data_IF_762553602281
#
_entry.id   IF_762553602281
#
_cell.length_a   1.000
_cell.length_b   1.000
_cell.length_c   1.000
_cell.angle_alpha   90.00
_cell.angle_beta   90.00
_cell.angle_gamma   90.00
#
_symmetry.space_group_name_H-M   'P 1'
#
loop_
_entity.id
_entity.type
_entity.pdbx_description
1 polymer ?
#
# COMPACT_ATOMS: atom_id res chain seq x y z
N UNK A 1 -5.73 5.88 -9.04
CA UNK A 1 -4.44 4.93 -8.52
C UNK A 1 -4.55 3.92 -8.15
N UNK A 2 -4.14 2.79 -8.28
CA UNK A 2 -4.31 1.38 -8.07
C UNK A 2 -2.89 1.06 -6.84
N UNK A 3 -3.77 1.40 -5.56
CA UNK A 3 -2.89 0.85 -4.29
C UNK A 3 -2.99 -0.63 -3.35
N UNK A 4 -2.12 -1.32 -3.34
CA UNK A 4 -1.93 -2.78 -3.38
C UNK A 4 -1.09 -2.79 -1.57
N UNK A 5 -1.88 -3.06 -0.72
CA UNK A 5 -1.22 -3.06 1.22
C UNK A 5 -0.59 -4.86 1.15
N UNK A 6 -0.01 -5.00 1.36
CA UNK A 6 0.53 -6.17 2.19
C UNK A 6 0.89 -6.41 3.04
N UNK A 7 0.55 -7.69 3.55
CA UNK A 7 1.02 -7.92 5.05
C UNK A 7 0.93 -9.61 5.40
N UNK A 8 1.44 -10.14 6.20
CA UNK A 8 1.45 -11.23 6.72
C UNK A 8 0.93 -12.29 6.03
N UNK A 9 -1.16 -12.15 6.85
CA UNK A 9 -1.65 -12.27 5.89
C UNK A 9 -3.08 -11.45 5.57
N UNK A 10 -3.00 -10.10 5.45
CA UNK A 10 -4.26 -9.69 4.64
C UNK A 10 -4.66 -9.31 5.68
N UNK A 11 -5.24 -9.80 6.96
CA UNK A 11 -6.27 -9.00 7.19
C UNK A 11 -6.11 -7.79 8.79
N UNK A 12 -4.60 -7.50 9.25
CA UNK A 12 -3.82 -6.52 9.72
C UNK A 12 -3.99 -5.07 8.58
N UNK A 13 -4.14 -4.95 7.73
CA UNK A 13 -4.36 -3.88 6.57
C UNK A 13 -5.52 -3.79 6.20
N UNK A 14 -6.84 -4.77 6.62
CA UNK A 14 -8.13 -4.59 5.82
C UNK A 14 -9.04 -3.34 6.37
N UNK A 15 -8.58 -2.95 7.87
CA UNK A 15 -9.11 -1.86 8.17
C UNK A 15 -8.55 -0.64 8.18
N UNK A 16 -7.30 -0.66 7.40
CA UNK A 16 -6.68 0.61 7.12
C UNK A 16 -7.20 0.59 5.63
N UNK A 17 -6.79 -0.21 4.69
CA UNK A 17 -7.76 0.14 3.43
C UNK A 17 -8.99 0.51 3.62
N UNK A 18 -9.87 0.23 4.23
CA UNK A 18 -10.96 0.87 4.43
C UNK A 18 -11.18 2.65 4.68
N UNK A 19 -10.58 2.97 5.72
CA UNK A 19 -10.11 4.64 6.18
C UNK A 19 -9.18 4.74 5.12
N UNK A 20 -8.97 4.39 3.97
CA UNK A 20 -8.07 4.94 3.18
C UNK A 20 -9.23 5.00 2.07
N UNK A 21 -9.92 4.12 1.86
CA UNK A 21 -11.32 4.52 0.67
C UNK A 21 -12.19 5.50 0.96
N UNK A 22 -12.40 5.56 2.90
CA UNK A 22 -12.93 6.65 2.87
C UNK A 22 -12.47 7.96 2.87
N UNK A 23 -11.06 7.98 2.79
CA UNK A 23 -10.05 8.92 2.85
C UNK A 23 -10.35 9.65 1.04
N UNK A 24 -10.41 8.94 0.21
CA UNK A 24 -10.52 9.09 -0.83
C UNK A 24 -11.88 9.61 -1.54
N UNK A 25 -12.63 8.85 -1.29
CA UNK A 25 -14.16 9.45 -1.01
C UNK A 25 -14.32 11.23 -0.78
N UNK A 26 -13.69 11.12 0.39
CA UNK A 26 -13.82 12.41 0.81
C UNK A 26 -13.03 13.83 0.44
N UNK A 27 -12.15 13.45 -0.40
CA UNK A 27 -11.44 13.70 -1.20
C UNK A 27 -11.51 13.96 -2.46
N UNK A 28 -12.72 13.27 -3.05
CA UNK A 28 -12.99 13.30 -4.69
C UNK A 28 -12.30 13.04 -5.24
N UNK A 29 -11.38 11.79 -4.80
CA UNK A 29 -10.48 10.78 -5.83
C UNK A 29 -11.22 9.53 -5.91
N UNK A 30 -10.73 9.39 -6.89
CA UNK A 30 -11.09 8.06 -7.64
C UNK A 30 -9.64 6.64 -7.56
N UNK A 31 -9.12 5.97 -6.46
CA UNK A 31 -8.74 5.48 -6.54
C UNK A 31 -9.03 3.70 -5.74
N UNK A 32 -8.44 2.50 -6.52
CA UNK A 32 -8.33 1.05 -6.31
C UNK A 32 -7.75 0.96 -5.04
N UNK A 33 -8.44 0.66 -4.07
CA UNK A 33 -7.06 0.33 -2.99
C UNK A 33 -7.83 -1.19 -2.43
N UNK A 34 -6.55 -2.07 -2.05
CA UNK A 34 -6.88 -3.65 -1.40
C UNK A 34 -5.80 -3.77 -0.93
N UNK A 35 -5.89 -4.97 -0.30
CA UNK A 35 -5.18 -5.73 0.65
C UNK A 35 -4.59 -7.29 0.60
N UNK A 36 -3.57 -7.41 0.34
CA UNK A 36 -3.47 -8.92 0.22
C UNK A 36 -2.10 -9.47 1.03
N UNK A 37 -2.31 -10.75 1.17
CA UNK A 37 -0.66 -11.13 1.96
C UNK A 37 0.66 -10.89 0.91
N UNK A 38 1.54 -10.98 1.97
CA UNK A 38 3.06 -10.88 1.00
C UNK A 38 3.08 -12.10 0.10
N UNK A 39 2.72 -13.14 0.35
CA UNK A 39 2.77 -14.48 -0.48
C UNK A 39 2.04 -14.57 -1.51
N UNK A 40 0.76 -13.16 -2.19
CA UNK A 40 0.48 -13.13 -3.17
C UNK A 40 0.39 -12.07 -3.82
N UNK A 41 1.56 -11.15 -3.38
CA UNK A 41 2.05 -9.81 -4.22
C UNK A 41 2.26 -10.26 -5.77
N UNK A 42 3.14 -10.78 -5.86
CA UNK A 42 3.39 -11.55 -7.12
C UNK A 42 2.38 -11.95 -7.89
N UNK A 43 1.57 -12.37 -7.53
CA UNK A 43 0.03 -12.93 -8.27
C UNK A 43 -0.58 -11.42 -9.01
N UNK A 44 0.02 -10.45 -8.15
CA UNK A 44 -0.97 -9.25 -8.55
C UNK A 44 -0.31 -8.07 -8.90
N UNK A 45 0.73 -7.79 -9.15
CA UNK A 45 2.11 -6.61 -9.45
C UNK A 45 1.37 -6.44 -10.82
N UNK A 46 0.57 -6.79 -11.57
CA UNK A 46 0.32 -6.62 -12.79
C UNK A 46 -0.88 -5.26 -12.75
N UNK A 47 -1.57 -5.05 -11.26
CA UNK A 47 -2.71 -4.59 -11.19
C UNK A 47 -2.76 -3.58 -10.58
N UNK A 48 -1.28 -3.40 -9.91
CA UNK A 48 -1.30 -2.10 -9.19
C UNK A 48 -0.22 -1.20 -9.96
N UNK A 49 -0.20 0.35 -8.73
CA UNK A 49 0.24 1.06 -9.44
C UNK A 49 1.56 1.00 -8.07
N UNK A 50 1.85 0.58 -7.04
CA UNK A 50 2.48 0.77 -5.80
C UNK A 50 2.17 -0.35 -4.77
N UNK A 51 3.21 -0.42 -3.69
CA UNK A 51 3.09 -1.42 -2.89
C UNK A 51 3.30 -1.18 -1.55
N UNK A 52 2.30 -1.17 -0.51
CA UNK A 52 2.57 -0.70 0.65
C UNK A 52 2.57 -1.79 1.57
N UNK A 53 3.98 -2.13 1.97
CA UNK A 53 3.88 -3.11 3.69
C UNK A 53 3.19 -2.44 4.65
N UNK A 54 2.63 -3.42 5.52
CA UNK A 54 2.91 -3.52 6.81
C UNK A 54 3.58 -3.78 7.39
N UNK A 55 3.78 -2.59 8.49
CA UNK A 55 5.32 -2.66 9.56
C UNK A 55 5.48 -4.37 10.00
N UNK A 56 4.46 -5.22 10.12
CA UNK A 56 5.15 -6.08 10.32
C UNK A 56 5.38 -7.16 9.24
N UNK A 57 5.82 -6.63 8.54
CA UNK A 57 6.99 -7.42 7.21
C UNK A 57 7.43 -6.63 6.65
N UNK A 58 8.20 -6.06 6.81
CA UNK A 58 9.01 -4.67 6.30
C UNK A 58 10.06 -5.44 6.38
N UNK A 59 10.94 -6.94 6.59
CA UNK A 59 11.91 -7.50 5.89
C UNK A 59 11.74 -8.05 4.86
N UNK A 60 10.03 -8.33 4.33
CA UNK A 60 10.12 -8.52 2.95
C UNK A 60 10.15 -7.03 1.79
N UNK A 61 10.98 -5.88 1.89
CA UNK A 61 10.54 -5.08 1.29
C UNK A 61 11.46 -5.34 -0.28
N UNK A 62 12.62 -5.77 0.49
CA UNK A 62 13.89 -6.47 -0.73
C UNK A 62 13.56 -7.42 -1.23
N UNK A 63 13.04 -8.77 -1.16
CA UNK A 63 12.30 -9.75 -1.67
C UNK A 63 10.84 -9.08 -3.15
N UNK A 64 9.98 -8.41 -1.98
CA UNK A 64 9.25 -7.49 -2.78
C UNK A 64 9.73 -6.68 -4.02
N UNK A 65 10.30 -5.96 -4.11
CA UNK A 65 10.94 -5.12 -4.83
C UNK A 65 11.62 -6.13 -6.07
N UNK A 66 12.28 -6.85 -5.47
CA UNK A 66 12.77 -7.99 -6.46
C UNK A 66 12.10 -8.54 -7.58
N UNK A 67 10.66 -8.29 -7.06
CA UNK A 67 9.43 -8.70 -8.00
C UNK A 67 8.48 -7.59 -8.64
N UNK A 68 8.75 -7.22 -7.84
CA UNK A 68 7.67 -5.42 -8.41
C UNK A 68 7.95 -4.97 -9.98
N UNK A 69 8.85 -5.45 -10.43
CA UNK A 69 8.67 -4.94 -12.07
C UNK A 69 8.79 -3.23 -12.13
N UNK A 70 9.82 -3.02 -11.53
CA UNK A 70 10.31 -1.55 -11.03
C UNK A 70 8.86 -0.08 -10.61
N UNK A 71 8.03 -0.71 -10.22
CA UNK A 71 7.16 -0.53 -8.94
C UNK A 71 7.10 -0.10 -7.73
N UNK A 72 6.94 1.17 -7.41
CA UNK A 72 7.50 1.56 -5.87
C UNK A 72 7.29 0.57 -4.58
N UNK A 73 8.12 0.11 -4.16
CA UNK A 73 7.30 -0.57 -2.99
C UNK A 73 8.25 0.19 -1.67
N UNK A 74 7.27 0.29 -0.25
CA UNK A 74 7.49 0.82 0.90
C UNK A 74 7.06 0.71 1.84
N UNK A 75 7.45 0.53 3.03
CA UNK A 75 6.77 0.03 4.45
C UNK A 75 5.98 1.45 4.82
N UNK A 76 4.71 1.22 5.84
CA UNK A 76 3.94 2.09 5.37
C UNK A 76 4.25 2.78 7.10
N UNK A 77 4.51 4.12 7.18
CA UNK A 77 5.03 4.33 8.74
C UNK A 77 4.31 4.17 9.96
N UNK A 78 5.09 3.42 10.83
CA UNK A 78 4.60 2.71 11.95
C UNK A 78 3.75 3.38 12.86
N UNK A 79 3.71 4.75 13.01
CA UNK A 79 3.21 5.59 13.45
C UNK A 79 1.21 5.95 12.97
N UNK A 80 1.64 6.03 11.69
CA UNK A 80 0.53 6.30 10.45
C UNK A 80 -0.42 4.75 11.01
N UNK A 81 -0.02 3.37 10.49
CA UNK A 81 -0.35 2.12 10.37
C UNK A 81 -1.06 2.19 11.55
N UNK A 82 -0.28 2.29 13.42
CA UNK A 82 -0.85 1.96 14.36
C UNK A 82 -1.88 2.83 14.85
N UNK A 83 -2.24 4.16 14.06
CA UNK A 83 -3.42 5.28 14.65
C UNK A 83 -4.22 4.95 13.10
N UNK A 84 -4.39 3.85 12.36
CA UNK A 84 -5.02 3.30 10.82
C UNK A 84 -5.67 4.92 10.30
N UNK A 85 -4.51 5.72 10.05
CA UNK A 85 -4.85 7.18 9.65
C UNK A 85 -4.83 6.94 8.18
N UNK A 86 -6.10 6.29 7.41
CA UNK A 86 -5.73 6.32 5.90
C UNK A 86 -5.71 7.27 5.06
N UNK A 87 -6.29 9.05 5.68
CA UNK A 87 -5.57 9.91 4.58
C UNK A 87 -3.96 9.98 4.87
N UNK A 88 -3.49 10.27 6.00
CA UNK A 88 -2.32 10.21 5.80
C UNK A 88 -1.38 8.72 4.96
N UNK A 89 -1.91 7.66 4.88
CA UNK A 89 -1.22 6.36 4.27
C UNK A 89 -1.49 6.81 2.58
N UNK A 90 -2.64 7.23 2.72
CA UNK A 90 -3.34 7.60 0.97
C UNK A 90 -2.59 8.50 0.26
N UNK A 91 -1.81 9.89 1.44
CA UNK A 91 -0.96 10.68 0.77
C UNK A 91 0.21 10.22 0.99
N UNK A 92 0.38 9.59 1.65
CA UNK A 92 1.98 8.52 1.52
C UNK A 92 1.82 8.02 0.10
N UNK A 93 0.61 7.53 -0.15
CA UNK A 93 1.09 5.94 -1.15
C UNK A 93 1.33 7.30 -2.59
N UNK A 94 0.55 8.60 -2.69
CA UNK A 94 0.55 9.55 -3.56
C UNK A 94 1.48 9.77 -3.79
N UNK A 95 2.51 10.43 -2.78
CA UNK A 95 3.29 11.08 -3.26
C UNK A 95 4.74 9.63 -3.11
N UNK A 96 4.86 8.52 -3.07
CA UNK A 96 5.91 7.78 -3.72
C UNK A 96 5.79 7.11 -4.91
N UNK A 97 4.02 6.94 -5.75
CA UNK A 97 4.20 6.89 -6.68
C UNK A 97 4.75 8.38 -7.99
N UNK A 98 4.16 9.40 -6.98
CA UNK A 98 4.86 11.21 -7.74
C UNK A 98 6.13 10.96 -8.28
N UNK A 99 6.48 10.63 -6.95
CA UNK A 99 8.28 10.73 -6.94
C UNK A 99 9.03 9.69 -7.68
N UNK A 100 8.37 8.53 -8.02
CA UNK A 100 9.24 7.16 -9.01
C UNK A 100 8.31 7.77 -10.16
N UNK A 101 7.51 8.34 -10.84
CA UNK A 101 7.12 9.06 -11.92
C UNK A 101 7.70 9.84 -12.70
N UNK A 102 8.79 10.78 -11.76
CA UNK A 102 9.59 11.59 -12.32
C UNK A 102 11.33 11.12 -12.21
#
# INVERSE_FOLDING_TARGET
>A
MRIMLACAAGMSTSMLVEKMKLAAKEANEDHTIWATSVEDVENQIDKCDCILLGPQVRLQKKNILKISKGKPVEVIPPTDYGRQNGAAVLEFAKNLVNEKGE
#
